data_IF_384367815805
#
_entry.id   IF_384367815805
#
_cell.length_a   1.000
_cell.length_b   1.000
_cell.length_c   1.000
_cell.angle_alpha   90.00
_cell.angle_beta   90.00
_cell.angle_gamma   90.00
#
_symmetry.space_group_name_H-M   'P 1'
#
loop_
_entity.id
_entity.type
_entity.pdbx_description
1 polymer ?
#
# COMPACT_ATOMS: atom_id res chain seq x y z
N UNK A 1 -3.88 17.40 34.98
CA UNK A 1 -3.93 16.05 34.73
C UNK A 1 -4.06 16.11 33.02
N UNK A 2 -2.85 15.65 32.72
CA UNK A 2 -2.03 15.48 31.18
C UNK A 2 -2.99 14.38 30.64
N UNK A 3 -3.68 14.56 29.32
CA UNK A 3 -4.21 12.93 28.72
C UNK A 3 -3.10 13.03 27.74
N UNK A 4 -2.71 11.79 28.48
CA UNK A 4 -2.21 10.50 27.67
C UNK A 4 -3.01 10.42 26.38
N UNK A 5 -3.25 11.01 25.85
CA UNK A 5 -3.99 10.41 24.17
C UNK A 5 -2.98 9.47 23.85
N UNK A 6 -3.65 8.54 24.43
CA UNK A 6 -2.89 7.12 23.67
C UNK A 6 -3.40 7.27 22.25
N UNK A 7 -2.15 6.52 21.80
CA UNK A 7 -1.90 6.53 20.60
C UNK A 7 -2.90 6.02 20.36
N UNK A 8 -4.12 5.94 19.29
CA UNK A 8 -5.19 5.22 18.32
C UNK A 8 -4.34 4.33 17.98
N UNK A 9 -3.37 3.64 17.62
CA UNK A 9 -2.41 2.69 17.20
C UNK A 9 -1.83 1.94 18.46
N UNK A 10 -1.26 0.92 17.97
CA UNK A 10 -0.23 0.42 18.80
C UNK A 10 0.84 0.58 18.06
N UNK A 11 2.16 0.50 18.81
CA UNK A 11 3.09 0.84 18.34
C UNK A 11 4.23 0.04 17.20
N UNK A 12 3.16 -0.94 17.30
CA UNK A 12 3.54 -2.18 16.26
C UNK A 12 2.78 -1.61 14.86
N UNK A 13 1.13 -1.20 15.26
CA UNK A 13 0.61 -0.95 14.02
C UNK A 13 1.08 0.47 13.26
N UNK A 14 1.36 1.16 14.14
CA UNK A 14 2.31 2.65 13.73
C UNK A 14 3.85 2.55 12.75
N UNK A 15 4.20 1.21 13.45
CA UNK A 15 5.76 1.14 12.61
C UNK A 15 5.22 0.19 11.26
N UNK A 16 4.37 -0.69 11.16
CA UNK A 16 3.77 -1.15 9.56
C UNK A 16 3.10 0.00 9.09
N UNK A 17 2.48 0.80 9.63
CA UNK A 17 2.33 1.97 8.58
C UNK A 17 2.70 2.63 8.08
N UNK A 18 4.12 3.10 8.76
CA UNK A 18 4.87 3.83 8.53
C UNK A 18 5.87 3.25 7.73
N UNK A 19 6.05 2.00 7.41
CA UNK A 19 7.03 1.17 6.59
C UNK A 19 6.04 0.86 4.96
N UNK A 20 5.04 0.65 5.22
CA UNK A 20 4.11 1.10 3.84
C UNK A 20 3.84 2.13 3.45
N UNK A 21 3.74 3.35 4.06
CA UNK A 21 3.92 4.64 3.04
C UNK A 21 4.85 5.17 2.92
N UNK A 22 6.19 5.02 3.44
CA UNK A 22 7.63 4.90 3.20
C UNK A 22 8.07 4.10 1.59
N UNK A 23 7.51 2.88 1.35
CA UNK A 23 7.37 2.21 -0.12
C UNK A 23 6.69 2.80 -0.79
N UNK A 24 5.67 3.01 -0.47
CA UNK A 24 4.43 3.67 -1.89
C UNK A 24 4.46 5.16 -2.05
N UNK A 25 5.90 5.86 -0.78
CA UNK A 25 6.00 7.51 -1.33
C UNK A 25 7.38 7.21 -2.20
N UNK A 26 7.74 6.05 -1.92
CA UNK A 26 9.40 6.11 -2.86
C UNK A 26 9.08 5.79 -4.11
N UNK A 27 8.28 4.88 -4.08
CA UNK A 27 7.59 4.33 -5.19
C UNK A 27 6.97 5.20 -6.34
N UNK A 28 6.43 6.01 -5.76
CA UNK A 28 5.30 6.98 -5.86
C UNK A 28 6.11 8.43 -6.57
N UNK A 29 7.51 8.72 -5.89
CA UNK A 29 7.79 9.69 -6.24
C UNK A 29 9.48 9.62 -7.14
N UNK A 30 9.52 8.55 -7.72
CA UNK A 30 10.50 8.16 -8.75
C UNK A 30 10.21 8.46 -10.20
N UNK A 31 10.54 9.16 -11.47
CA UNK A 31 10.21 9.55 -12.63
C UNK A 31 10.90 8.68 -13.00
N UNK A 32 11.60 7.10 -12.67
CA UNK A 32 12.16 5.54 -13.17
C UNK A 32 11.06 4.62 -13.41
N UNK A 33 11.95 3.76 -13.92
CA UNK A 33 10.77 2.54 -13.86
C UNK A 33 10.17 1.96 -12.71
N UNK A 34 8.73 1.61 -12.98
CA UNK A 34 8.41 1.98 -12.09
C UNK A 34 8.62 0.26 -11.02
N UNK A 35 9.06 -0.83 -11.61
CA UNK A 35 9.59 -1.94 -10.81
C UNK A 35 11.16 -1.81 -10.53
N UNK A 36 11.77 -0.84 -10.65
CA UNK A 36 12.92 -0.47 -10.45
C UNK A 36 13.22 0.29 -8.62
N UNK A 37 12.05 1.01 -9.22
CA UNK A 37 11.75 2.19 -7.85
C UNK A 37 11.23 1.42 -6.97
N UNK A 38 10.34 0.50 -7.20
CA UNK A 38 9.43 -0.20 -6.26
C UNK A 38 10.71 -1.31 -5.25
N UNK A 39 11.50 -2.06 -6.10
CA UNK A 39 12.70 -2.86 -6.03
C UNK A 39 13.63 -2.22 -5.14
N UNK A 40 13.50 -0.96 -5.32
CA UNK A 40 14.60 -0.32 -4.49
C UNK A 40 13.96 0.13 -3.32
N UNK A 41 12.77 0.43 -2.81
CA UNK A 41 11.85 1.07 -2.11
C UNK A 41 11.58 -0.38 -1.07
N UNK A 42 11.21 -0.92 -1.61
CA UNK A 42 10.81 -2.37 -0.70
C UNK A 42 13.11 -3.23 -0.02
N UNK A 43 13.54 -2.76 -0.90
CA UNK A 43 14.79 -2.94 -0.42
C UNK A 43 15.75 -2.26 0.82
N UNK A 44 15.37 -0.84 0.86
CA UNK A 44 15.70 -0.08 2.01
C UNK A 44 14.87 -0.62 3.37
N UNK A 45 13.66 -1.00 3.46
CA UNK A 45 12.82 -1.22 4.53
C UNK A 45 13.66 -2.29 5.54
N UNK A 46 13.99 -2.24 6.74
CA UNK A 46 14.57 -3.40 7.21
C UNK A 46 13.95 -4.59 7.27
N UNK A 47 12.35 -4.35 8.06
CA UNK A 47 11.59 -5.63 8.14
C UNK A 47 10.54 -6.03 6.94
N UNK A 48 10.65 -7.40 6.61
CA UNK A 48 9.49 -7.14 5.36
C UNK A 48 8.17 -7.57 6.06
N UNK A 49 7.81 -7.81 7.43
CA UNK A 49 6.69 -8.24 7.82
C UNK A 49 6.25 -6.73 8.23
N UNK A 50 6.75 -5.86 8.85
CA UNK A 50 6.08 -4.34 8.57
C UNK A 50 5.89 -3.92 7.45
N UNK A 51 6.80 -4.18 5.99
CA UNK A 51 6.45 -3.59 5.02
C UNK A 51 4.84 -4.34 4.33
N UNK A 52 5.11 -5.60 4.27
CA UNK A 52 3.52 -6.64 3.98
C UNK A 52 2.32 -5.78 4.78
N UNK A 53 2.48 -6.15 5.87
CA UNK A 53 1.16 -5.64 6.87
C UNK A 53 1.02 -4.08 6.31
N UNK A 54 2.12 -3.09 6.34
CA UNK A 54 1.95 -1.89 5.84
C UNK A 54 1.35 -1.61 4.60
N UNK A 55 1.59 -2.06 3.60
CA UNK A 55 0.98 -1.93 1.67
C UNK A 55 -0.27 -2.29 2.07
N UNK A 56 -0.80 -3.62 2.90
CA UNK A 56 -2.39 -3.58 2.79
C UNK A 56 -2.86 -3.10 3.59
N UNK A 57 -2.33 -2.06 4.54
CA UNK A 57 -3.15 -0.94 5.21
C UNK A 57 -3.54 0.06 4.95
N UNK A 58 -2.17 0.36 4.04
CA UNK A 58 -2.34 1.28 3.27
C UNK A 58 -3.18 1.32 2.15
N UNK A 59 -3.47 0.32 1.31
CA UNK A 59 -4.32 -0.50 0.15
C UNK A 59 -5.46 -0.43 0.73
N UNK A 60 -6.07 -0.59 1.75
CA UNK A 60 -7.13 -0.56 2.45
C UNK A 60 -7.82 0.45 2.74
N UNK A 61 -7.20 1.51 2.93
CA UNK A 61 -7.31 2.93 3.34
C UNK A 61 -7.84 3.78 2.22
N UNK A 62 -7.00 3.50 1.07
CA UNK A 62 -7.18 4.20 -0.42
C UNK A 62 -8.63 3.14 -1.12
N UNK A 63 -8.56 2.21 -0.56
CA UNK A 63 -9.86 1.47 -1.09
C UNK A 63 -10.96 2.21 -0.39
N UNK A 64 -11.11 2.34 1.12
CA UNK A 64 -11.91 2.95 1.60
C UNK A 64 -12.45 4.65 1.19
N UNK A 65 -11.26 5.10 0.53
CA UNK A 65 -11.55 6.71 0.36
C UNK A 65 -12.18 6.67 -0.81
N UNK A 66 -11.79 5.46 -1.70
CA UNK A 66 -12.49 5.59 -3.53
C UNK A 66 -13.56 5.18 -2.89
N UNK A 67 -14.48 3.95 -2.72
CA UNK A 67 -15.30 3.73 -1.72
C UNK A 67 -16.10 4.61 -1.62
N UNK A 68 -16.01 5.43 -0.70
CA UNK A 68 -16.72 6.91 0.13
C UNK A 68 -16.56 7.69 -1.77
N UNK A 69 -15.79 7.76 -2.36
CA UNK A 69 -16.09 8.82 -3.52
C UNK A 69 -16.74 8.30 -4.63
N UNK A 70 -16.47 6.74 -4.51
CA UNK A 70 -17.47 6.80 -5.77
C UNK A 70 -19.11 6.12 -5.61
N UNK A 71 -19.09 6.15 -4.22
CA UNK A 71 -20.63 5.26 -4.16
C UNK A 71 -20.65 3.57 -4.39
N UNK A 72 -19.20 3.17 -3.98
CA UNK A 72 -19.03 2.10 -4.27
C UNK A 72 -18.91 1.31 -2.85
N UNK A 73 -18.93 -0.15 -2.67
CA UNK A 73 -18.15 -0.53 -1.21
C UNK A 73 -16.86 -0.87 -0.98
N UNK A 74 -16.42 -1.30 0.35
CA UNK A 74 -14.76 -1.25 0.05
C UNK A 74 -14.23 -2.61 -0.46
N UNK A 75 -15.77 -3.93 -0.46
CA UNK A 75 -15.04 -4.59 -1.17
C UNK A 75 -15.28 -5.12 -2.58
N UNK A 76 -15.95 -3.90 -3.52
CA UNK A 76 -16.08 -3.37 -4.72
C UNK A 76 -14.87 -3.25 -5.51
N UNK A 77 -14.34 -1.55 -4.40
CA UNK A 77 -13.06 -1.77 -5.25
C UNK A 77 -11.90 -2.37 -4.78
N UNK A 78 -11.86 -3.08 -3.89
CA UNK A 78 -10.55 -3.71 -3.68
C UNK A 78 -10.61 -4.83 -4.72
N UNK A 79 -11.78 -5.57 -5.06
CA UNK A 79 -12.13 -6.83 -5.80
C UNK A 79 -11.60 -6.06 -7.71
N UNK A 80 -11.65 -4.77 -7.74
CA UNK A 80 -11.60 -4.45 -8.93
C UNK A 80 -9.90 -3.66 -9.05
N UNK A 81 -9.40 -3.56 -8.30
CA UNK A 81 -7.74 -3.30 -8.04
C UNK A 81 -7.36 -4.53 -8.09
N UNK A 82 -7.78 -5.51 -7.42
CA UNK A 82 -6.93 -7.36 -7.79
C UNK A 82 -7.11 -7.40 -8.90
N UNK A 83 -8.21 -7.22 -9.66
CA UNK A 83 -8.63 -7.81 -11.01
C UNK A 83 -7.87 -6.63 -12.13
N UNK A 84 -7.68 -5.58 -12.05
CA UNK A 84 -6.77 -4.54 -12.40
C UNK A 84 -5.31 -5.06 -12.73
N UNK A 85 -4.51 -5.43 -11.25
CA UNK A 85 -3.53 -5.74 -11.23
C UNK A 85 -3.27 -7.48 -12.02
N UNK A 86 -4.55 -8.45 -11.75
CA UNK A 86 -4.15 -9.41 -12.43
C UNK A 86 -3.95 -9.08 -13.81
N UNK A 87 -5.03 -8.40 -14.35
CA UNK A 87 -4.88 -7.94 -15.80
C UNK A 87 -4.01 -7.45 -16.36
N UNK A 88 -2.82 -6.59 -15.62
CA UNK A 88 -1.81 -5.92 -16.27
C UNK A 88 -0.52 -6.70 -15.91
N UNK A 89 -0.79 -7.58 -14.96
CA UNK A 89 0.34 -8.66 -14.68
C UNK A 89 0.05 -9.87 -16.01
N UNK A 90 -0.68 -9.95 -16.16
CA UNK A 90 -1.04 -10.79 -17.52
C UNK A 90 -0.55 -10.07 -18.46
N UNK A 91 -0.93 -9.22 -19.09
CA UNK A 91 -0.31 -7.93 -20.05
C UNK A 91 0.88 -8.17 -20.29
N UNK A 92 2.02 -7.72 -19.40
CA UNK A 92 3.49 -7.81 -19.29
C UNK A 92 3.64 -9.35 -19.73
N UNK A 93 3.25 -10.45 -20.02
CA UNK A 93 3.30 -12.02 -20.36
C UNK A 93 3.03 -11.80 -21.78
N UNK A 94 3.45 -11.06 -22.85
CA UNK A 94 3.01 -11.33 -24.47
C UNK A 94 3.75 -13.38 -24.57
N UNK A 95 3.48 -13.98 -25.14
CA UNK A 95 4.57 -15.45 -25.46
C UNK A 95 5.35 -14.40 -26.29
N UNK A 96 6.96 -14.68 -26.46
CA UNK A 96 8.18 -14.07 -27.66
C UNK A 96 7.57 -15.35 -28.27
#
# INVERSE_FOLDING_TARGET
MSSEAGSWLSPTQFRCLRSGLRVVTAWAAEDREPDTALQQALHDEPDPFEVVVGLATVSRLLAIELAAATGATETEVLSRLDATVHRLQGAGREPA
#
